data_IF_542315943069
#
_entry.id   IF_542315943069
#
_cell.length_a   1.000
_cell.length_b   1.000
_cell.length_c   1.000
_cell.angle_alpha   90.00
_cell.angle_beta   90.00
_cell.angle_gamma   90.00
#
_symmetry.space_group_name_H-M   'P 1'
#
loop_
_entity.id
_entity.type
_entity.pdbx_description
1 polymer ?
#
# COMPACT_ATOMS: atom_id res chain seq x y z
N UNK A 1 16.02 -8.48 16.67
CA UNK A 1 15.68 -7.00 17.34
C UNK A 1 15.98 -6.32 16.42
N UNK A 2 16.92 -5.62 15.71
CA UNK A 2 17.76 -4.40 14.95
C UNK A 2 16.78 -4.44 13.82
N UNK A 3 15.95 -5.31 13.32
CA UNK A 3 15.52 -5.55 11.73
C UNK A 3 13.58 -4.86 11.90
N UNK A 4 13.21 -5.48 13.25
CA UNK A 4 11.39 -4.92 13.78
C UNK A 4 11.51 -3.72 13.62
N UNK A 5 12.11 -2.67 13.76
CA UNK A 5 11.48 -1.29 13.47
C UNK A 5 11.31 -1.63 11.85
N UNK A 6 11.91 -1.64 10.83
CA UNK A 6 12.37 -1.69 9.21
C UNK A 6 10.87 -2.64 9.06
N UNK A 7 10.70 -3.89 9.89
CA UNK A 7 9.52 -4.61 9.26
C UNK A 7 8.27 -3.84 9.46
N UNK A 8 8.12 -3.39 10.87
CA UNK A 8 6.86 -2.56 11.12
C UNK A 8 6.60 -0.93 10.22
N UNK A 9 7.79 -0.40 9.81
CA UNK A 9 8.31 0.90 8.64
C UNK A 9 7.49 0.26 7.73
N UNK A 10 7.98 -0.67 6.99
CA UNK A 10 7.83 -1.33 5.34
C UNK A 10 6.11 -1.82 5.11
N UNK A 11 5.57 -2.44 6.90
CA UNK A 11 4.58 -2.53 6.79
C UNK A 11 3.73 -1.25 7.35
N UNK A 12 3.54 -0.50 7.92
CA UNK A 12 2.48 0.75 8.30
C UNK A 12 2.51 1.49 7.08
N UNK A 13 4.04 1.62 6.15
CA UNK A 13 3.79 2.37 4.56
C UNK A 13 2.96 1.85 3.76
N UNK A 14 3.11 0.34 3.70
CA UNK A 14 2.31 -0.33 2.90
C UNK A 14 1.03 -0.39 3.25
N UNK A 15 0.68 -0.13 4.44
CA UNK A 15 -0.66 0.22 4.61
C UNK A 15 -1.24 1.15 4.35
N UNK A 16 -0.67 2.40 4.63
CA UNK A 16 -0.49 3.75 4.21
C UNK A 16 -0.98 3.56 2.68
N UNK A 17 -0.23 3.32 1.69
CA UNK A 17 -0.24 2.96 0.35
C UNK A 17 -1.67 2.67 0.14
N UNK A 18 -1.79 1.49 0.51
CA UNK A 18 -3.13 1.08 -0.08
C UNK A 18 -4.65 1.57 0.27
N UNK A 19 -4.48 2.21 1.45
CA UNK A 19 -5.61 3.04 1.84
C UNK A 19 -5.64 4.56 1.07
N UNK A 20 -4.71 4.98 0.74
CA UNK A 20 -4.89 6.15 0.08
C UNK A 20 -5.36 5.66 -1.70
N UNK A 21 -4.05 4.45 -1.90
CA UNK A 21 -5.10 3.77 -3.13
C UNK A 21 -6.55 3.70 -3.16
N UNK A 22 -7.08 3.01 -2.19
CA UNK A 22 -8.87 2.85 -1.98
C UNK A 22 -8.95 3.95 -1.67
N UNK A 23 -8.69 5.33 -0.79
CA UNK A 23 -9.48 6.22 -0.81
C UNK A 23 -9.42 6.97 -2.49
N UNK A 24 -8.21 6.86 -3.15
CA UNK A 24 -8.45 7.28 -4.45
C UNK A 24 -8.98 6.58 -5.40
N UNK A 25 -9.20 5.42 -5.21
CA UNK A 25 -10.35 4.80 -5.99
C UNK A 25 -12.19 5.29 -5.94
N UNK A 26 -12.28 5.01 -4.66
CA UNK A 26 -13.70 5.43 -4.02
C UNK A 26 -13.71 6.85 -4.39
N UNK A 27 -12.99 7.96 -4.57
CA UNK A 27 -13.11 9.23 -5.02
C UNK A 27 -13.11 9.44 -6.55
N UNK A 28 -12.79 8.65 -6.84
CA UNK A 28 -12.80 8.84 -8.35
C UNK A 28 -14.33 7.83 -8.81
N UNK A 29 -14.87 7.36 -8.10
CA UNK A 29 -16.30 6.64 -8.27
C UNK A 29 -15.70 4.94 -9.35
N UNK A 30 -17.38 4.80 -10.24
CA UNK A 30 -16.93 3.68 -10.67
C UNK A 30 -15.95 3.99 -12.30
N UNK A 31 -15.44 3.21 -12.40
CA UNK A 31 -14.78 3.73 -13.53
C UNK A 31 -15.09 2.84 -15.04
N UNK A 32 -15.63 3.31 -15.52
CA UNK A 32 -16.64 3.30 -16.96
C UNK A 32 -15.94 3.19 -17.94
N UNK A 33 -15.64 2.52 -18.89
CA UNK A 33 -14.99 2.24 -20.08
C UNK A 33 -15.22 2.72 -21.39
N UNK A 34 -16.57 2.96 -21.26
CA UNK A 34 -17.49 3.45 -22.23
C UNK A 34 -16.72 4.78 -22.67
N UNK A 35 -16.73 5.00 -23.80
CA UNK A 35 -16.07 5.68 -25.18
C UNK A 35 -15.09 6.52 -24.69
N UNK A 36 -14.20 6.09 -23.94
CA UNK A 36 -12.82 7.07 -23.75
C UNK A 36 -11.70 5.97 -24.17
N UNK A 37 -10.61 6.14 -24.64
CA UNK A 37 -9.15 5.50 -24.43
C UNK A 37 -9.04 4.95 -23.00
N UNK A 38 -8.66 3.95 -23.28
CA UNK A 38 -8.10 3.25 -21.79
C UNK A 38 -7.50 3.55 -20.89
N UNK A 39 -6.01 3.84 -22.05
CA UNK A 39 -4.53 4.63 -22.09
C UNK A 39 -5.04 5.93 -21.17
N UNK A 40 -5.54 6.95 -22.03
CA UNK A 40 -6.13 8.46 -21.03
C UNK A 40 -6.52 8.15 -19.55
N UNK A 41 -7.58 7.02 -19.63
CA UNK A 41 -8.19 7.28 -17.92
C UNK A 41 -7.57 6.10 -17.15
N UNK A 42 -6.43 5.71 -17.54
CA UNK A 42 -5.54 4.95 -16.58
C UNK A 42 -4.36 5.99 -16.08
N UNK A 43 -4.11 6.96 -17.15
CA UNK A 43 -2.89 7.92 -16.77
C UNK A 43 -4.10 8.98 -15.70
N UNK A 44 -5.18 9.24 -15.96
CA UNK A 44 -5.96 9.98 -15.18
C UNK A 44 -6.18 9.10 -13.58
N UNK A 45 -6.15 8.25 -13.38
CA UNK A 45 -6.46 7.57 -12.36
C UNK A 45 -4.74 7.43 -11.93
N UNK A 46 -3.57 6.96 -12.55
CA UNK A 46 -2.39 7.06 -11.77
C UNK A 46 -2.29 8.79 -11.77
N UNK A 47 -2.80 9.95 -12.43
CA UNK A 47 -2.44 10.94 -11.69
C UNK A 47 -2.97 11.89 -11.19
N UNK A 48 -4.39 10.78 -10.40
CA UNK A 48 -5.24 11.33 -9.11
C UNK A 48 -4.16 11.47 -8.23
N UNK A 49 -4.24 12.76 -7.21
CA UNK A 49 -3.56 12.91 -6.13
C UNK A 49 -3.42 11.91 -5.07
N UNK A 50 -4.50 11.38 -5.12
CA UNK A 50 -4.52 10.16 -3.81
C UNK A 50 -3.90 9.00 -4.13
N UNK A 51 -3.90 8.45 -5.69
CA UNK A 51 -3.43 7.37 -5.81
C UNK A 51 -2.10 7.63 -6.48
N UNK A 52 -1.52 8.91 -6.82
CA UNK A 52 -0.26 9.33 -7.20
C UNK A 52 0.80 8.95 -5.57
N UNK A 53 0.32 9.28 -4.66
CA UNK A 53 0.87 9.49 -3.30
C UNK A 53 0.65 8.44 -3.08
N UNK A 54 -0.42 7.22 -2.90
CA UNK A 54 -0.44 5.91 -2.75
C UNK A 54 0.76 5.47 -3.39
N UNK A 55 1.04 5.22 -4.49
CA UNK A 55 1.92 4.88 -5.65
C UNK A 55 3.12 5.04 -4.74
N UNK A 56 3.53 6.04 -4.72
CA UNK A 56 4.88 6.80 -4.52
C UNK A 56 5.28 6.17 -2.97
N UNK A 57 4.55 6.23 -2.23
CA UNK A 57 4.11 5.59 -0.72
C UNK A 57 4.02 3.76 -1.35
N UNK A 58 3.87 3.04 -1.96
CA UNK A 58 4.31 2.01 -2.15
C UNK A 58 5.24 1.77 -2.72
N UNK A 59 5.99 2.36 -3.36
CA UNK A 59 7.56 2.20 -4.02
C UNK A 59 8.39 2.02 -2.82
N UNK A 60 8.13 3.66 -2.18
CA UNK A 60 9.20 3.28 -0.80
C UNK A 60 8.91 2.09 0.25
N UNK A 61 7.66 1.73 0.18
CA UNK A 61 7.29 0.59 1.07
C UNK A 61 7.82 -1.04 0.51
N UNK A 62 7.98 -0.93 -0.67
CA UNK A 62 8.52 -1.49 -1.45
C UNK A 62 10.17 -2.15 -1.43
N UNK A 63 10.85 -1.02 -1.87
CA UNK A 63 12.11 -0.92 -1.62
C UNK A 63 12.54 -1.36 -0.30
N UNK A 64 12.02 -0.72 0.84
CA UNK A 64 12.01 -1.01 2.63
C UNK A 64 11.79 -2.94 2.55
N UNK A 65 10.53 -3.47 1.55
CA UNK A 65 10.39 -4.53 1.45
C UNK A 65 11.45 -5.30 1.33
N UNK A 66 12.05 -5.23 0.28
CA UNK A 66 13.19 -6.03 -0.40
C UNK A 66 14.78 -5.53 0.21
N UNK A 67 14.80 -4.61 0.63
CA UNK A 67 15.85 -4.67 1.80
C UNK A 67 15.32 -5.40 3.10
N UNK A 68 14.82 -5.52 3.69
CA UNK A 68 14.68 -6.06 4.76
C UNK A 68 14.58 -8.08 4.34
N UNK A 69 13.82 -8.57 3.12
CA UNK A 69 13.69 -9.60 2.75
C UNK A 69 15.69 -9.73 2.82
N UNK A 70 16.26 -9.13 2.35
CA UNK A 70 17.81 -9.13 2.06
C UNK A 70 18.50 -9.36 3.05
N UNK A 71 18.11 -8.44 4.33
CA UNK A 71 18.39 -8.89 5.78
C UNK A 71 18.35 -9.90 6.42
N UNK A 72 17.48 -10.88 6.22
CA UNK A 72 16.43 -11.56 7.46
C UNK A 72 15.75 -12.89 6.36
N UNK A 73 16.45 -14.53 7.27
CA UNK A 73 15.50 -15.71 6.27
C UNK A 73 14.06 -15.07 6.87
N UNK A 74 13.60 -15.39 5.45
CA UNK A 74 11.80 -15.82 5.52
C UNK A 74 11.23 -16.67 7.03
N UNK A 75 11.57 -17.44 7.39
CA UNK A 75 11.48 -18.01 8.82
C UNK A 75 11.35 -16.78 9.76
N UNK A 76 11.89 -16.12 10.03
CA UNK A 76 12.06 -14.58 11.16
C UNK A 76 11.15 -13.72 10.69
N UNK A 77 10.69 -13.27 9.53
CA UNK A 77 10.37 -11.86 8.85
C UNK A 77 8.92 -12.98 8.75
N UNK A 78 8.50 -13.87 8.43
CA UNK A 78 6.89 -14.06 8.23
C UNK A 78 6.14 -14.16 9.94
N UNK A 79 6.59 -14.47 10.78
CA UNK A 79 5.81 -14.29 11.77
C UNK A 79 5.51 -12.15 12.05
N UNK A 80 6.64 -11.78 11.91
CA UNK A 80 6.74 -10.27 12.07
C UNK A 80 5.69 -9.58 10.54
N UNK A 81 5.60 -10.72 9.61
CA UNK A 81 5.04 -9.85 8.38
C UNK A 81 3.05 -10.09 9.22
N UNK A 82 2.94 -11.52 9.59
CA UNK A 82 1.79 -11.45 9.88
C UNK A 82 1.24 -10.79 10.78
N UNK A 83 2.32 -10.30 11.90
CA UNK A 83 1.32 -8.74 12.80
C UNK A 83 1.17 -7.75 12.01
N UNK A 84 2.06 -7.57 11.00
CA UNK A 84 1.82 -6.59 9.68
C UNK A 84 0.16 -6.54 9.24
N UNK A 85 -0.26 -7.86 8.61
CA UNK A 85 -1.46 -8.00 8.18
C UNK A 85 -2.52 -7.31 9.33
N UNK A 86 -2.01 -7.44 10.81
CA UNK A 86 -3.27 -7.41 11.98
C UNK A 86 -2.99 -5.54 11.83
N UNK A 87 -2.02 -5.07 12.13
CA UNK A 87 -1.33 -3.83 11.66
C UNK A 87 -2.57 -2.87 10.65
N UNK A 88 -2.21 -3.43 9.41
CA UNK A 88 -3.39 -3.42 8.32
C UNK A 88 -4.50 -3.46 8.84
N UNK A 89 -5.09 -4.41 8.80
CA UNK A 89 -6.61 -4.40 9.37
C UNK A 89 -6.96 -3.53 10.17
N UNK A 90 -6.16 -3.24 10.91
CA UNK A 90 -6.74 -2.43 12.10
C UNK A 90 -6.76 -0.90 11.70
N UNK A 91 -5.75 -1.01 11.00
CA UNK A 91 -5.68 0.58 10.28
C UNK A 91 -6.71 1.07 9.37
N UNK A 92 -7.26 0.08 8.43
CA UNK A 92 -8.41 -0.14 7.75
C UNK A 92 -9.48 0.02 8.58
N UNK A 93 -10.08 -0.65 9.55
CA UNK A 93 -10.91 -0.75 10.45
C UNK A 93 -11.08 0.71 10.93
N UNK A 94 -10.29 1.14 11.29
CA UNK A 94 -10.25 3.04 12.11
C UNK A 94 -10.68 3.31 11.11
N UNK A 95 -9.75 3.54 9.54
CA UNK A 95 -9.89 4.48 8.54
C UNK A 95 -11.11 4.47 7.40
N UNK A 96 -11.19 3.66 7.17
CA UNK A 96 -12.21 2.99 6.53
C UNK A 96 -13.90 2.55 6.79
N UNK A 97 -13.87 2.36 8.23
CA UNK A 97 -15.01 1.69 9.07
C UNK A 97 -15.47 0.23 8.61
N UNK A 98 -14.31 -0.26 8.32
CA UNK A 98 -14.53 -1.82 7.63
C UNK A 98 -14.40 -2.96 9.02
#
# INVERSE_FOLDING_TARGET
>A
MKYIIFILFTVMTNAAAQLMLKQGMMSMGPISFEGVNPLVKLLQIVFSPWVFLGLCTFVISMASHLYVLSKVELSFAYPFLSLAYVAVAIFAYFVFRE
#
